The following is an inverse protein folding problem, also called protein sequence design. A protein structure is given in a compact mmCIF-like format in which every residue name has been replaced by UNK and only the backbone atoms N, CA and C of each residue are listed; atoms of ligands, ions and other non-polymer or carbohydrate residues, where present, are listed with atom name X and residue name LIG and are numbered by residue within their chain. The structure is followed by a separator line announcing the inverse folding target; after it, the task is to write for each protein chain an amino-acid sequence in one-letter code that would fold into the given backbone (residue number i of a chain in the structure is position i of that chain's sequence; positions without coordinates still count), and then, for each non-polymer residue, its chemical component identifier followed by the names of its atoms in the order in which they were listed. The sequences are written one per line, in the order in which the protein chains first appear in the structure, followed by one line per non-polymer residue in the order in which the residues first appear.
data_IF_406357348245
#
_entry.id   IF_406357348245
#
_cell.length_a   1.000
_cell.length_b   1.000
_cell.length_c   1.000
_cell.angle_alpha   90.00
_cell.angle_beta   90.00
_cell.angle_gamma   90.00
#
_symmetry.space_group_name_H-M   'P 1'
#
loop_
_entity.id
_entity.type
_entity.pdbx_description
1 polymer ?
#
# COMPACT_ATOMS: atom_id res chain seq x y z
N UNK A 1 26.63 15.74 -22.10
CA UNK A 1 25.76 14.40 -21.43
C UNK A 1 26.18 14.42 -20.04
N UNK A 2 25.34 15.01 -18.95
CA UNK A 2 25.77 14.46 -17.92
C UNK A 2 25.72 13.23 -17.08
N UNK A 3 26.84 13.62 -15.58
CA UNK A 3 27.18 11.94 -15.39
C UNK A 3 25.70 10.91 -15.21
N UNK A 4 25.16 11.69 -14.70
CA UNK A 4 23.78 10.84 -14.55
C UNK A 4 22.79 10.25 -15.54
N UNK A 5 23.01 11.09 -16.87
CA UNK A 5 22.38 10.98 -17.93
C UNK A 5 23.10 9.12 -18.28
N UNK A 6 24.43 9.26 -18.45
CA UNK A 6 25.28 8.18 -18.50
C UNK A 6 25.01 6.94 -17.63
N UNK A 7 25.18 7.07 -16.24
CA UNK A 7 24.62 6.13 -15.31
C UNK A 7 22.99 5.34 -15.68
N UNK A 8 22.46 6.49 -15.75
CA UNK A 8 20.97 5.85 -16.63
C UNK A 8 21.45 4.84 -17.64
N UNK A 9 21.93 5.28 -18.68
CA UNK A 9 21.93 4.40 -20.11
C UNK A 9 22.66 3.10 -19.60
N UNK A 10 23.56 3.25 -18.67
CA UNK A 10 25.09 2.22 -18.45
C UNK A 10 23.76 1.22 -17.53
N UNK A 11 23.36 1.42 -16.85
CA UNK A 11 22.40 0.83 -15.74
C UNK A 11 21.07 -0.15 -16.74
N UNK A 12 20.31 1.14 -18.07
CA UNK A 12 19.34 0.63 -18.95
C UNK A 12 19.82 -0.44 -20.15
N UNK A 13 21.23 -0.37 -20.26
CA UNK A 13 22.08 -1.35 -20.83
C UNK A 13 21.94 -2.61 -20.35
N UNK A 14 22.77 -2.61 -18.89
CA UNK A 14 22.97 -3.78 -17.56
C UNK A 14 21.28 -4.86 -17.74
N UNK A 15 20.39 -3.98 -17.64
CA UNK A 15 18.79 -4.47 -17.55
C UNK A 15 18.80 -5.42 -18.76
N UNK A 16 18.60 -4.73 -20.05
CA UNK A 16 18.41 -5.60 -21.34
C UNK A 16 19.91 -6.56 -21.62
N UNK A 17 20.73 -6.29 -20.97
CA UNK A 17 21.93 -7.75 -21.37
C UNK A 17 21.24 -8.46 -20.43
N UNK A 18 21.32 -8.03 -18.52
CA UNK A 18 20.37 -9.53 -18.41
C UNK A 18 19.28 -10.32 -18.45
N UNK A 19 18.26 -9.79 -19.16
CA UNK A 19 17.10 -10.15 -19.87
C UNK A 19 17.23 -10.81 -20.80
N UNK A 20 18.11 -10.70 -22.01
CA UNK A 20 18.54 -10.95 -23.15
C UNK A 20 19.90 -12.59 -22.27
N UNK A 21 20.47 -12.24 -21.53
CA UNK A 21 21.28 -13.30 -20.69
C UNK A 21 19.95 -14.95 -20.37
N UNK A 22 19.27 -14.28 -19.92
CA UNK A 22 17.63 -14.85 -18.78
C UNK A 22 16.99 -15.71 -20.06
N UNK A 23 17.08 -14.97 -21.14
CA UNK A 23 16.05 -15.65 -22.19
C UNK A 23 16.69 -16.55 -22.72
N UNK A 24 18.06 -16.36 -23.59
CA UNK A 24 19.15 -17.54 -23.85
C UNK A 24 19.20 -18.61 -23.69
N UNK A 25 19.22 -18.08 -21.93
CA UNK A 25 19.46 -19.36 -20.66
C UNK A 25 18.07 -20.28 -21.21
N UNK A 26 17.23 -19.52 -21.18
CA UNK A 26 15.70 -20.89 -20.65
C UNK A 26 15.61 -21.33 -22.64
N UNK A 27 15.69 -20.35 -23.46
CA UNK A 27 15.97 -20.91 -25.17
C UNK A 27 16.51 -22.08 -24.76
N UNK A 28 17.76 -22.35 -25.04
CA UNK A 28 18.97 -23.29 -24.44
C UNK A 28 18.37 -24.63 -23.62
N UNK A 29 17.78 -24.40 -22.69
CA UNK A 29 17.16 -25.68 -22.02
C UNK A 29 15.92 -26.09 -22.31
N UNK A 30 15.65 -25.37 -23.44
CA UNK A 30 14.25 -26.23 -24.64
C UNK A 30 13.02 -25.39 -23.80
N UNK A 31 13.03 -24.56 -23.01
CA UNK A 31 11.70 -24.04 -22.60
C UNK A 31 11.05 -23.42 -24.19
N UNK A 32 10.22 -23.61 -24.71
CA UNK A 32 9.36 -22.79 -25.08
C UNK A 32 7.89 -21.68 -24.58
N UNK A 33 8.49 -20.22 -24.69
CA UNK A 33 7.21 -19.18 -23.68
C UNK A 33 6.41 -19.39 -25.04
N UNK A 34 5.05 -19.61 -25.07
CA UNK A 34 3.67 -19.56 -25.64
C UNK A 34 3.42 -17.85 -25.90
N UNK A 35 4.10 -16.68 -27.08
CA UNK A 35 3.58 -15.73 -27.54
C UNK A 35 4.47 -14.80 -26.21
N UNK A 36 5.63 -14.82 -26.20
CA UNK A 36 6.43 -13.75 -25.63
C UNK A 36 7.45 -12.94 -27.10
N UNK A 37 6.99 -12.08 -27.62
CA UNK A 37 7.71 -11.35 -29.07
C UNK A 37 8.27 -9.90 -28.44
N UNK A 38 9.67 -10.43 -28.22
CA UNK A 38 10.12 -8.90 -27.95
C UNK A 38 11.02 -8.26 -29.04
N UNK A 39 9.47 -7.18 -29.54
CA UNK A 39 9.37 -6.86 -30.73
C UNK A 39 10.49 -4.99 -30.39
N UNK A 40 11.84 -4.89 -30.82
CA UNK A 40 12.73 -4.13 -30.79
C UNK A 40 12.31 -3.20 -31.55
N UNK A 41 11.81 -3.48 -32.56
CA UNK A 41 10.75 -2.26 -33.95
C UNK A 41 10.04 -1.07 -32.81
N UNK A 42 9.38 -1.33 -32.38
CA UNK A 42 8.48 -0.38 -31.72
C UNK A 42 9.07 0.63 -30.48
N UNK A 43 10.39 0.91 -30.27
CA UNK A 43 10.89 1.98 -29.31
C UNK A 43 10.55 3.57 -29.96
N UNK A 44 9.50 3.49 -31.04
CA UNK A 44 8.45 4.92 -31.00
C UNK A 44 6.96 4.59 -30.71
N UNK A 45 6.43 3.86 -29.77
CA UNK A 45 5.19 3.81 -29.69
C UNK A 45 4.48 5.23 -29.70
N UNK A 46 3.71 5.75 -30.62
CA UNK A 46 3.13 6.99 -30.25
C UNK A 46 2.68 7.02 -29.34
N UNK A 47 2.93 8.10 -28.04
CA UNK A 47 2.27 8.66 -27.14
C UNK A 47 0.65 8.57 -26.92
N UNK A 48 0.11 7.54 -26.17
CA UNK A 48 -1.22 7.44 -25.53
C UNK A 48 -1.56 8.80 -25.74
N UNK A 49 -2.63 9.10 -26.45
CA UNK A 49 -3.31 10.17 -25.90
C UNK A 49 -4.68 10.21 -24.90
N UNK A 50 -4.11 10.36 -23.75
CA UNK A 50 -4.94 10.51 -22.45
C UNK A 50 -5.51 11.78 -22.72
N UNK A 51 -7.26 11.60 -22.87
CA UNK A 51 -7.89 13.24 -22.73
C UNK A 51 -8.83 13.37 -21.71
N UNK A 52 -8.85 13.93 -20.83
CA UNK A 52 -8.86 14.35 -19.47
C UNK A 52 -10.28 14.77 -19.43
N UNK A 53 -11.32 14.51 -18.36
CA UNK A 53 -12.44 14.19 -18.28
C UNK A 53 -12.98 14.42 -17.15
N UNK A 54 -14.21 15.29 -16.95
CA UNK A 54 -14.52 15.98 -15.34
C UNK A 54 -15.88 15.31 -15.39
N UNK A 55 -16.70 14.69 -14.46
CA UNK A 55 -18.11 14.80 -13.83
C UNK A 55 -18.30 15.11 -12.90
N UNK A 56 -19.60 16.37 -12.89
CA UNK A 56 -19.96 16.76 -12.03
C UNK A 56 -20.59 15.97 -10.94
N UNK A 57 -20.69 15.66 -9.59
CA UNK A 57 -21.72 14.72 -9.02
C UNK A 57 -22.73 15.56 -8.12
N UNK A 58 -23.73 15.61 -9.01
CA UNK A 58 -25.26 16.63 -8.55
C UNK A 58 -25.99 15.66 -8.02
N UNK A 59 -25.91 14.37 -7.46
CA UNK A 59 -26.62 13.66 -6.81
C UNK A 59 -25.99 13.06 -5.22
N UNK A 60 -26.88 12.97 -4.71
CA UNK A 60 -26.21 12.81 -3.43
C UNK A 60 -25.92 11.54 -3.06
N UNK A 61 -24.85 11.00 -2.60
CA UNK A 61 -24.52 9.46 -2.60
C UNK A 61 -23.54 9.62 -0.97
N UNK A 62 -23.60 8.60 -0.09
CA UNK A 62 -22.84 8.50 0.95
C UNK A 62 -21.81 7.26 0.85
N UNK A 63 -21.78 6.38 -0.04
CA UNK A 63 -20.44 5.67 -0.44
C UNK A 63 -19.83 5.78 -1.67
N UNK A 64 -18.69 5.09 -1.67
CA UNK A 64 -17.79 5.40 -2.68
C UNK A 64 -17.53 3.89 -3.21
N UNK A 65 -17.18 3.28 -4.71
CA UNK A 65 -16.67 2.36 -4.86
C UNK A 65 -15.85 2.21 -6.07
N UNK A 66 -14.71 2.65 -6.29
CA UNK A 66 -13.67 2.55 -7.22
C UNK A 66 -13.18 1.37 -7.65
N UNK A 67 -13.46 1.33 -9.04
CA UNK A 67 -12.33 -0.63 -9.19
C UNK A 67 -11.90 0.24 -10.85
N UNK A 68 -10.99 0.35 -10.71
CA UNK A 68 -9.82 0.89 -11.48
C UNK A 68 -9.13 -0.02 -12.31
N UNK A 69 -8.99 0.48 -14.12
CA UNK A 69 -7.94 -0.51 -14.44
C UNK A 69 -6.74 -0.75 -13.83
N UNK A 70 -5.64 -1.78 -15.08
CA UNK A 70 -4.55 -1.80 -14.49
C UNK A 70 -3.68 -0.55 -14.97
N UNK A 71 -2.48 0.07 -14.45
CA UNK A 71 -2.20 1.29 -14.34
C UNK A 71 -2.81 2.44 -14.20
N UNK A 72 -3.95 2.37 -13.42
CA UNK A 72 -4.56 3.99 -13.48
C UNK A 72 -4.51 4.31 -11.81
N UNK A 73 -3.89 4.95 -11.45
CA UNK A 73 -3.07 6.21 -10.28
C UNK A 73 -5.24 6.56 -9.77
N UNK A 74 -5.20 6.22 -8.39
CA UNK A 74 -6.58 6.70 -7.89
C UNK A 74 -6.07 7.91 -6.60
N UNK A 75 -6.91 9.32 -6.92
CA UNK A 75 -6.90 9.95 -5.49
C UNK A 75 -7.72 10.29 -4.99
N UNK A 76 -8.06 10.11 -3.85
CA UNK A 76 -8.82 11.30 -3.09
C UNK A 76 -8.68 12.71 -2.42
N UNK A 77 -9.21 13.53 -3.05
CA UNK A 77 -9.01 14.91 -2.46
C UNK A 77 -9.72 15.48 -2.27
N UNK A 78 -9.87 16.71 -1.63
CA UNK A 78 -10.81 17.61 -1.41
C UNK A 78 -11.50 18.35 -2.52
N UNK A 79 -12.42 18.77 -2.59
CA UNK A 79 -13.06 19.41 -3.79
C UNK A 79 -13.03 20.89 -3.18
N UNK A 80 -12.81 22.00 -4.05
CA UNK A 80 -12.49 23.43 -4.03
C UNK A 80 -13.66 24.16 -3.53
N UNK A 81 -15.13 23.17 -3.71
CA UNK A 81 -16.15 24.03 -3.39
C UNK A 81 -17.40 22.75 -3.01
N UNK A 82 -18.54 23.62 -2.81
CA UNK A 82 -19.27 22.51 -2.21
C UNK A 82 -20.33 21.18 -3.28
N UNK A 83 -19.47 21.07 -4.19
CA UNK A 83 -19.64 20.08 -5.89
C UNK A 83 -18.65 18.82 -5.13
N UNK A 84 -18.87 18.15 -5.21
CA UNK A 84 -18.19 16.81 -5.33
C UNK A 84 -17.99 16.46 -6.74
N UNK A 85 -16.66 16.10 -7.77
CA UNK A 85 -16.88 15.84 -9.11
C UNK A 85 -15.80 14.47 -9.15
N UNK A 86 -15.39 14.07 -10.12
CA UNK A 86 -14.90 12.95 -10.26
C UNK A 86 -13.55 13.61 -11.95
N UNK A 87 -12.42 13.41 -11.90
CA UNK A 87 -11.86 14.05 -12.86
C UNK A 87 -10.98 12.47 -13.37
N UNK A 88 -10.75 12.21 -14.36
CA UNK A 88 -10.13 10.60 -14.37
C UNK A 88 -9.91 11.08 -16.74
N UNK A 89 -8.84 10.17 -16.64
CA UNK A 89 -7.95 10.27 -18.10
C UNK A 89 -8.41 8.85 -19.32
N UNK A 90 -9.55 9.08 -20.01
CA UNK A 90 -9.75 8.14 -21.01
C UNK A 90 -8.72 7.97 -22.40
N UNK A 91 -8.73 7.14 -22.79
CA UNK A 91 -7.90 6.93 -24.44
C UNK A 91 -8.69 6.22 -25.48
N UNK A 92 -8.43 5.44 -26.33
CA UNK A 92 -9.29 4.65 -27.44
C UNK A 92 -9.35 3.40 -26.65
N UNK A 93 -8.98 2.85 -25.90
CA UNK A 93 -9.27 1.27 -25.17
C UNK A 93 -9.09 1.27 -23.51
N UNK A 94 -9.64 2.42 -23.13
CA UNK A 94 -9.87 2.76 -21.61
C UNK A 94 -10.83 3.73 -21.66
N UNK A 95 -11.85 3.26 -21.15
CA UNK A 95 -13.02 4.17 -20.82
C UNK A 95 -13.40 4.25 -19.07
N UNK A 96 -13.45 5.07 -18.76
CA UNK A 96 -13.88 5.10 -17.22
C UNK A 96 -15.85 5.74 -17.38
N UNK A 97 -16.46 5.14 -16.39
CA UNK A 97 -18.04 4.98 -16.11
C UNK A 97 -17.78 5.80 -14.84
N UNK A 98 -18.72 6.92 -14.41
CA UNK A 98 -19.04 7.25 -13.32
C UNK A 98 -20.40 7.34 -13.16
N UNK A 99 -21.55 6.60 -12.12
CA UNK A 99 -22.61 6.44 -11.57
C UNK A 99 -22.93 6.82 -10.60
N UNK A 100 -24.54 6.94 -10.20
CA UNK A 100 -24.74 6.35 -8.94
C UNK A 100 -25.75 5.87 -8.88
N UNK A 101 -26.05 4.58 -8.37
CA UNK A 101 -26.74 3.77 -7.93
C UNK A 101 -27.21 3.31 -6.58
N UNK A 102 -28.28 3.53 -6.00
CA UNK A 102 -28.24 3.07 -4.50
C UNK A 102 -27.81 4.16 -3.58
N UNK A 103 -27.68 5.35 -3.93
CA UNK A 103 -26.27 6.30 -2.96
C UNK A 103 -25.21 6.02 -2.82
N UNK A 104 -24.58 5.18 -4.16
CA UNK A 104 -23.17 4.54 -4.24
C UNK A 104 -22.54 5.59 -5.48
N UNK A 105 -21.67 6.31 -5.02
CA UNK A 105 -20.45 6.67 -6.51
C UNK A 105 -19.67 5.82 -6.58
N UNK A 106 -19.75 5.10 -8.00
CA UNK A 106 -19.38 3.79 -8.98
C UNK A 106 -18.50 4.76 -9.46
N UNK A 107 -17.50 3.92 -9.63
CA UNK A 107 -16.36 4.41 -10.73
C UNK A 107 -15.61 3.21 -11.33
N UNK A 108 -16.24 2.71 -12.52
CA UNK A 108 -15.53 1.67 -13.41
C UNK A 108 -14.91 2.05 -14.71
N UNK A 109 -13.64 0.85 -14.71
CA UNK A 109 -13.35 1.56 -16.19
C UNK A 109 -13.28 -0.05 -17.15
N UNK A 110 -13.62 0.31 -18.33
CA UNK A 110 -13.65 -0.86 -19.38
C UNK A 110 -12.12 -0.42 -20.15
N UNK A 111 -11.31 -1.76 -19.46
CA UNK A 111 -9.61 -1.46 -20.27
C UNK A 111 -9.94 -2.63 -21.25
N UNK A 112 -9.70 -2.26 -22.54
CA UNK A 112 -8.81 -2.89 -23.17
C UNK A 112 -7.89 -2.56 -24.02
N UNK A 113 -6.69 -2.33 -23.24
CA UNK A 113 -5.51 -2.29 -23.62
C UNK A 113 -4.48 -3.43 -23.27
N UNK A 114 -3.74 -3.91 -24.83
CA UNK A 114 -3.42 -5.30 -24.28
C UNK A 114 -2.62 -5.72 -23.33
N UNK A 115 -2.76 -6.34 -22.74
CA UNK A 115 -2.23 -7.04 -21.67
C UNK A 115 -0.79 -7.68 -22.43
N UNK A 116 -0.74 -7.21 -23.53
CA UNK A 116 0.90 -7.88 -23.83
C UNK A 116 2.18 -7.34 -22.94
N UNK A 117 2.50 -7.80 -22.41
CA UNK A 117 3.88 -7.58 -21.93
C UNK A 117 4.61 -6.41 -22.36
N UNK A 118 4.58 -5.02 -22.70
CA UNK A 118 5.28 -4.26 -23.45
C UNK A 118 5.91 -4.07 -21.78
N UNK A 119 7.50 -4.11 -22.64
CA UNK A 119 8.62 -3.63 -21.61
C UNK A 119 8.63 -2.28 -22.39
N UNK A 120 8.10 -1.09 -21.90
CA UNK A 120 8.27 0.21 -22.81
C UNK A 120 9.55 0.59 -21.92
N UNK A 121 11.07 0.87 -22.10
CA UNK A 121 11.55 1.38 -21.79
C UNK A 121 12.05 3.05 -21.90
N UNK A 122 11.19 4.15 -21.84
CA UNK A 122 11.08 5.36 -22.21
C UNK A 122 10.93 6.14 -21.00
N UNK A 123 11.29 7.70 -21.51
CA UNK A 123 10.62 8.82 -20.36
C UNK A 123 9.70 8.99 -20.95
N UNK A 124 8.40 9.10 -20.29
CA UNK A 124 7.05 9.51 -20.37
C UNK A 124 7.04 10.76 -20.48
N UNK A 125 6.66 12.13 -21.04
CA UNK A 125 6.23 13.05 -20.92
C UNK A 125 4.99 13.47 -21.18
N UNK A 126 3.83 12.63 -20.82
CA UNK A 126 2.85 12.44 -21.23
C UNK A 126 1.74 12.71 -19.87
N UNK A 127 0.40 12.85 -20.21
CA UNK A 127 -0.65 13.39 -19.05
C UNK A 127 -0.62 11.41 -18.70
N UNK A 128 -0.76 10.79 -17.12
CA UNK A 128 -0.79 9.13 -17.11
C UNK A 128 -2.29 9.27 -16.51
N UNK A 129 -2.39 7.78 -16.83
CA UNK A 129 -4.30 7.49 -16.90
C UNK A 129 -4.18 7.71 -15.25
N UNK A 130 -5.46 8.70 -14.94
CA UNK A 130 -5.17 8.16 -13.31
C UNK A 130 -7.36 9.22 -12.98
N UNK A 131 -7.40 8.12 -11.89
CA UNK A 131 -8.75 8.96 -11.48
C UNK A 131 -8.33 9.85 -10.05
N UNK A 132 -9.33 10.96 -10.40
CA UNK A 132 -9.07 11.23 -8.79
C UNK A 132 -10.50 12.00 -8.38
N UNK A 133 -11.18 11.80 -7.11
CA UNK A 133 -12.36 11.72 -6.40
C UNK A 133 -12.10 12.83 -5.82
N UNK A 134 -12.76 13.88 -6.08
CA UNK A 134 -13.16 15.03 -5.58
C UNK A 134 -14.27 15.54 -4.57
N UNK A 135 -13.98 15.42 -3.33
CA UNK A 135 -15.06 15.00 -2.52
C UNK A 135 -15.39 16.34 -1.78
N UNK A 136 -16.53 16.85 -1.63
CA UNK A 136 -16.85 18.16 -0.66
C UNK A 136 -17.46 17.98 0.40
N UNK A 137 -17.68 16.93 0.83
CA UNK A 137 -18.31 16.73 2.15
C UNK A 137 -17.11 15.15 2.83
N UNK A 138 -16.77 16.01 4.42
CA UNK A 138 -15.74 14.52 4.91
C UNK A 138 -16.51 13.40 5.58
N UNK A 139 -17.92 13.60 5.53
CA UNK A 139 -18.46 12.38 5.93
C UNK A 139 -18.88 11.51 5.15
N UNK A 140 -19.10 9.97 5.33
CA UNK A 140 -19.42 9.16 4.05
C UNK A 140 -19.71 7.75 4.88
N UNK A 141 -20.31 6.86 4.66
CA UNK A 141 -21.02 5.55 5.39
C UNK A 141 -19.62 4.35 4.89
N UNK A 142 -19.01 4.40 3.51
CA UNK A 142 -18.21 3.40 3.28
C UNK A 142 -17.49 3.95 1.81
N UNK A 143 -16.18 3.50 1.66
CA UNK A 143 -15.27 3.64 0.56
C UNK A 143 -14.61 1.95 0.40
N UNK A 144 -14.79 2.14 -1.13
CA UNK A 144 -13.98 0.69 -1.49
C UNK A 144 -13.00 1.04 -2.72
N UNK A 145 -11.85 1.05 -2.91
CA UNK A 145 -10.65 1.18 -3.87
C UNK A 145 -9.95 -0.04 -3.95
N UNK A 146 -10.51 -0.31 -5.33
CA UNK A 146 -9.81 -1.50 -5.98
C UNK A 146 -8.89 -1.37 -7.14
N UNK A 147 -7.82 -0.90 -6.94
CA UNK A 147 -7.05 -1.19 -8.54
C UNK A 147 -6.14 -2.67 -8.81
N UNK A 148 -5.58 -2.77 -9.54
CA UNK A 148 -4.20 -3.67 -9.96
C UNK A 148 -3.21 -3.29 -9.89
N UNK A 149 -2.97 -2.01 -10.99
CA UNK A 149 -1.13 -1.61 -10.64
C UNK A 149 -0.97 -0.01 -10.36
N UNK A 150 -1.88 0.55 -10.36
CA UNK A 150 -1.56 1.82 -10.10
C UNK A 150 -1.73 2.12 -8.45
N UNK A 151 -1.33 3.51 -8.45
CA UNK A 151 -1.03 3.61 -6.36
C UNK A 151 -2.37 4.62 -6.06
N UNK A 152 -2.47 4.40 -4.90
CA UNK A 152 -3.74 4.59 -4.38
C UNK A 152 -3.10 6.04 -3.38
N UNK A 153 -3.51 7.35 -3.43
CA UNK A 153 -3.44 8.45 -2.38
C UNK A 153 -4.74 8.89 -2.12
N UNK A 154 -4.65 8.80 -0.48
CA UNK A 154 -6.11 9.67 -0.22
C UNK A 154 -4.75 10.42 1.00
N UNK A 155 -5.34 11.61 0.66
CA UNK A 155 -4.31 12.75 1.17
C UNK A 155 -5.56 13.65 1.61
N UNK A 156 -6.49 13.45 2.27
CA UNK A 156 -7.79 14.51 2.67
C UNK A 156 -8.24 13.63 3.95
N UNK A 157 -8.75 14.03 4.74
CA UNK A 157 -9.36 13.89 6.02
C UNK A 157 -10.83 13.48 5.73
N UNK A 158 -10.93 12.58 5.99
CA UNK A 158 -12.62 11.35 5.64
C UNK A 158 -13.00 10.86 7.27
N UNK A 159 -13.92 11.30 7.49
CA UNK A 159 -14.71 10.14 8.77
C UNK A 159 -15.88 9.12 7.84
N UNK A 160 -15.42 7.83 8.22
CA UNK A 160 -16.28 6.78 7.46
C UNK A 160 -16.41 5.32 8.16
N UNK A 161 -17.41 4.69 8.00
CA UNK A 161 -17.63 3.28 8.88
C UNK A 161 -16.76 2.52 8.26
N UNK A 162 -16.14 2.43 6.70
CA UNK A 162 -15.61 1.23 6.75
C UNK A 162 -14.32 1.80 5.38
N UNK A 163 -13.39 1.69 5.46
CA UNK A 163 -12.47 2.26 4.25
C UNK A 163 -11.46 0.87 3.94
N UNK A 164 -12.06 0.41 2.62
CA UNK A 164 -11.29 -0.65 2.30
C UNK A 164 -10.57 -0.78 0.73
N UNK A 165 -9.25 -0.87 1.07
CA UNK A 165 -8.06 -0.27 -0.23
C UNK A 165 -7.36 -1.67 -0.93
N UNK A 166 -7.68 -2.13 -1.86
CA UNK A 166 -6.81 -3.43 -2.29
C UNK A 166 -6.55 -2.83 -3.83
N UNK A 167 -4.89 -3.46 -3.74
CA UNK A 167 -3.85 -3.18 -4.94
C UNK A 167 -3.17 -4.18 -4.88
N UNK A 168 -2.70 -4.82 -6.23
CA UNK A 168 -1.77 -5.79 -6.45
C UNK A 168 -0.36 -5.09 -6.48
N UNK A 169 0.42 -4.14 -7.13
CA UNK A 169 1.02 -3.78 -7.08
C UNK A 169 1.57 -2.06 -6.72
N UNK A 170 0.36 -1.18 -6.65
CA UNK A 170 0.72 -0.14 -6.22
C UNK A 170 0.86 0.25 -5.04
N UNK A 171 1.46 1.66 -4.81
CA UNK A 171 1.26 1.78 -3.91
C UNK A 171 0.20 2.46 -2.97
N UNK A 172 0.58 2.46 -1.30
CA UNK A 172 -1.15 2.99 -0.95
C UNK A 172 -0.80 4.06 0.08
N UNK A 173 -0.87 5.19 -0.13
CA UNK A 173 -0.71 6.35 0.96
C UNK A 173 -2.16 6.65 1.61
N UNK A 174 -2.99 6.39 2.73
CA UNK A 174 -3.37 7.08 3.53
C UNK A 174 -3.15 7.97 4.65
N UNK A 175 -3.65 9.38 4.40
CA UNK A 175 -3.29 10.33 5.39
C UNK A 175 -4.56 11.24 6.02
N UNK A 176 -5.00 11.06 6.93
CA UNK A 176 -6.02 11.50 7.88
C UNK A 176 -7.38 10.69 7.73
N UNK A 177 -7.76 9.60 8.28
CA UNK A 177 -8.69 8.81 8.13
C UNK A 177 -9.64 8.64 9.42
N UNK A 178 -10.65 8.63 10.21
CA UNK A 178 -10.97 8.27 10.82
C UNK A 178 -12.19 7.03 10.89
N UNK A 179 -12.74 6.14 11.11
CA UNK A 179 -12.95 4.93 10.47
C UNK A 179 -13.60 3.67 11.78
N UNK A 180 -14.74 2.85 11.33
CA UNK A 180 -14.94 2.01 12.42
C UNK A 180 -14.19 1.23 11.86
N UNK A 181 -14.02 0.84 10.21
CA UNK A 181 -12.73 -0.21 9.99
C UNK A 181 -11.74 0.23 9.02
N UNK A 182 -10.47 0.12 9.03
CA UNK A 182 -9.77 0.43 7.83
C UNK A 182 -9.25 -1.05 7.96
N UNK A 183 -9.02 -1.63 6.05
CA UNK A 183 -8.42 -2.61 5.59
C UNK A 183 -7.70 -1.96 4.45
N UNK A 184 -6.41 -2.27 4.12
CA UNK A 184 -5.50 -1.93 3.29
C UNK A 184 -4.58 -3.29 3.10
N UNK A 185 -4.70 -3.56 1.76
CA UNK A 185 -3.90 -4.43 1.20
C UNK A 185 -3.16 -4.33 -0.27
N UNK A 186 -1.73 -4.79 -0.13
CA UNK A 186 -1.13 -4.94 -1.45
C UNK A 186 -0.13 -6.20 -1.25
N UNK A 187 -0.06 -6.19 -2.57
CA UNK A 187 1.03 -7.51 -2.73
C UNK A 187 2.40 -7.32 -3.45
N UNK A 188 2.66 -5.80 -3.76
CA UNK A 188 3.99 -5.44 -4.08
C UNK A 188 4.20 -4.11 -4.07
N UNK A 189 2.93 -3.23 -3.53
CA UNK A 189 3.65 -1.79 -3.00
C UNK A 189 4.08 -1.96 -1.56
N UNK A 190 4.31 -0.35 -1.32
CA UNK A 190 4.20 0.29 -0.12
C UNK A 190 3.02 0.56 1.26
N UNK A 191 3.39 0.39 1.84
CA UNK A 191 1.74 1.19 2.59
C UNK A 191 2.08 2.42 3.69
N UNK A 192 1.69 3.41 3.61
CA UNK A 192 2.03 4.40 4.13
C UNK A 192 1.16 4.97 4.99
N UNK A 193 0.50 4.60 5.98
CA UNK A 193 -0.58 5.71 6.97
C UNK A 193 -0.06 6.60 7.66
N UNK A 194 -0.65 7.84 7.66
CA UNK A 194 -0.26 8.77 9.04
C UNK A 194 -1.65 9.14 9.38
N UNK A 195 -1.99 9.79 10.37
CA UNK A 195 -2.85 10.34 11.15
C UNK A 195 -4.04 9.46 10.97
N UNK A 196 -3.94 8.26 11.65
CA UNK A 196 -5.38 7.36 11.10
C UNK A 196 -6.01 7.08 13.13
N UNK A 197 -7.40 7.27 12.67
CA UNK A 197 -8.03 7.14 14.00
C UNK A 197 -9.38 6.14 13.15
N UNK A 198 -9.01 4.78 14.26
CA UNK A 198 -10.52 3.69 13.62
C UNK A 198 -10.61 2.94 14.91
N UNK A 199 -11.16 2.04 14.96
CA UNK A 199 -12.19 0.74 16.07
C UNK A 199 -10.97 -0.03 15.94
N UNK A 200 -11.27 -0.87 14.37
CA UNK A 200 -9.87 -1.71 14.01
C UNK A 200 -9.11 -1.71 12.97
N UNK A 201 -8.17 -1.90 13.13
CA UNK A 201 -7.16 -2.01 11.49
C UNK A 201 -6.68 -3.04 11.06
N UNK A 202 -6.54 -3.55 9.51
CA UNK A 202 -6.11 -4.38 8.96
C UNK A 202 -4.84 -4.21 7.88
N UNK A 203 -3.91 -4.07 7.77
CA UNK A 203 -3.07 -3.43 6.87
C UNK A 203 -2.02 -5.19 6.78
N UNK A 204 -1.93 -4.79 5.41
CA UNK A 204 -1.16 -6.04 4.92
C UNK A 204 -0.20 -6.13 3.39
N UNK A 205 0.73 -5.85 3.65
CA UNK A 205 1.57 -6.18 2.33
C UNK A 205 2.24 -7.71 2.00
N UNK A 206 2.72 -8.04 0.91
CA UNK A 206 3.18 -9.07 0.50
C UNK A 206 4.90 -8.81 0.64
N UNK A 207 5.56 -8.24 -0.58
CA UNK A 207 6.89 -8.18 -0.53
C UNK A 207 7.00 -6.41 -0.48
N UNK A 208 5.96 -5.74 0.26
CA UNK A 208 6.34 -4.26 0.79
C UNK A 208 6.29 -3.75 2.15
N UNK A 209 6.67 -2.82 2.10
CA UNK A 209 7.29 -2.28 3.20
C UNK A 209 5.58 -1.64 4.50
N UNK A 210 5.48 -1.84 5.15
CA UNK A 210 4.40 -1.38 6.28
C UNK A 210 4.96 0.11 7.12
N UNK A 211 4.46 1.13 6.85
CA UNK A 211 4.77 2.49 7.50
C UNK A 211 3.79 2.79 8.39
N UNK A 212 3.72 3.12 9.47
CA UNK A 212 2.79 3.87 10.39
C UNK A 212 3.42 5.39 10.91
N UNK A 213 3.08 6.51 10.77
CA UNK A 213 3.35 7.46 11.22
C UNK A 213 2.87 7.87 13.04
N UNK A 214 1.22 7.50 12.97
CA UNK A 214 0.64 8.13 13.71
C UNK A 214 -0.81 7.48 13.62
N UNK A 215 -0.95 6.58 14.13
CA UNK A 215 -2.57 5.45 14.42
C UNK A 215 -3.18 5.24 16.10
N UNK A 216 -4.08 5.59 16.25
CA UNK A 216 -4.87 5.53 17.32
C UNK A 216 -6.32 4.99 16.91
N UNK A 217 -5.89 3.51 18.11
CA UNK A 217 -7.51 2.53 17.54
C UNK A 217 -7.83 2.33 19.11
N UNK A 218 -9.27 2.49 18.79
CA UNK A 218 -10.19 1.76 20.43
C UNK A 218 -10.56 0.21 20.45
N UNK A 219 -9.89 -0.77 19.68
CA UNK A 219 -9.75 -1.94 19.83
C UNK A 219 -8.31 -2.62 19.36
N UNK A 220 -8.48 -3.21 17.77
CA UNK A 220 -6.87 -3.53 17.35
C UNK A 220 -6.82 -3.36 16.17
N UNK A 221 -5.28 -3.62 15.87
CA UNK A 221 -4.19 -3.64 14.73
C UNK A 221 -3.77 -4.76 14.46
N UNK A 222 -3.72 -4.87 13.06
CA UNK A 222 -3.30 -6.40 12.52
C UNK A 222 -2.43 -6.17 11.68
N UNK A 223 -1.02 -6.40 11.93
CA UNK A 223 0.07 -5.54 10.62
C UNK A 223 0.69 -6.87 10.16
N UNK A 224 0.54 -7.10 9.03
CA UNK A 224 1.17 -8.43 8.10
C UNK A 224 1.94 -7.81 6.94
N UNK A 225 3.46 -8.47 6.70
CA UNK A 225 3.78 -8.60 5.44
C UNK A 225 4.65 -9.69 5.28
N UNK A 226 5.45 -10.44 3.95
CA UNK A 226 5.91 -11.44 4.48
C UNK A 226 7.58 -10.87 3.61
N UNK A 227 7.81 -9.96 3.10
CA UNK A 227 9.42 -9.65 2.80
C UNK A 227 9.78 -8.36 3.26
N UNK A 228 8.48 -7.73 3.47
CA UNK A 228 9.21 -6.37 3.51
C UNK A 228 9.12 -5.97 5.41
N UNK A 229 9.40 -4.53 5.56
CA UNK A 229 9.55 -4.18 7.04
C UNK A 229 8.43 -3.45 7.62
N UNK A 230 8.07 -3.38 9.13
CA UNK A 230 7.09 -3.31 9.61
C UNK A 230 7.69 -2.19 10.61
N UNK A 231 7.16 -0.43 10.39
CA UNK A 231 8.00 0.28 11.04
C UNK A 231 6.89 1.39 11.18
N UNK A 232 6.93 1.78 12.62
CA UNK A 232 5.91 2.69 13.63
C UNK A 232 6.45 3.54 13.84
N UNK A 233 6.03 4.88 13.67
CA UNK A 233 5.86 6.33 14.44
C UNK A 233 5.33 6.10 15.96
N UNK A 234 4.35 5.72 15.86
CA UNK A 234 3.48 5.74 17.08
C UNK A 234 2.17 4.77 16.63
N UNK A 235 1.55 3.77 18.20
CA UNK A 235 0.80 2.98 17.70
C UNK A 235 -0.34 2.88 19.29
N UNK A 236 -1.74 3.34 19.50
CA UNK A 236 -2.33 3.58 20.30
C UNK A 236 -3.22 2.19 19.67
N UNK A 237 -3.19 1.40 20.75
CA UNK A 237 -4.79 0.25 20.94
C UNK A 237 -4.70 -0.63 21.99
N UNK A 238 -5.92 -1.16 22.06
CA UNK A 238 -5.54 -2.71 23.18
C UNK A 238 -4.89 -3.50 22.66
N UNK A 239 -4.68 -3.94 21.52
CA UNK A 239 -3.94 -5.44 20.71
C UNK A 239 -3.34 -4.99 19.75
N UNK A 240 -2.18 -5.41 19.53
CA UNK A 240 -1.10 -4.75 18.60
C UNK A 240 -0.78 -6.16 18.39
N UNK A 241 -1.31 -6.45 17.01
CA UNK A 241 -0.41 -7.85 16.08
C UNK A 241 0.28 -7.78 14.80
N UNK A 242 1.65 -7.63 15.08
CA UNK A 242 2.48 -7.68 13.96
C UNK A 242 3.26 -9.26 13.80
N UNK A 243 3.10 -9.48 12.37
CA UNK A 243 3.82 -10.80 11.58
C UNK A 243 4.49 -10.49 10.20
N UNK A 244 6.16 -10.78 10.71
CA UNK A 244 6.50 -10.74 9.61
C UNK A 244 7.63 -12.15 8.67
N UNK A 245 7.56 -12.08 8.01
CA UNK A 245 8.23 -13.51 7.72
C UNK A 245 10.36 -13.16 7.69
N UNK A 246 10.28 -11.93 6.72
CA UNK A 246 11.51 -11.93 6.45
C UNK A 246 11.65 -10.38 6.91
N UNK A 247 11.01 -10.14 7.86
CA UNK A 247 11.28 -7.85 7.77
C UNK A 247 11.60 -7.83 9.17
N UNK A 248 12.23 -6.71 9.27
CA UNK A 248 12.03 -6.53 10.75
C UNK A 248 10.76 -5.81 11.34
N UNK A 249 10.44 -5.27 12.64
CA UNK A 249 9.68 -4.90 13.26
C UNK A 249 9.77 -3.50 14.05
N UNK A 250 9.86 -2.51 13.14
CA UNK A 250 10.42 -1.44 14.59
C UNK A 250 9.00 -1.05 14.51
N UNK A 251 8.73 -0.77 15.88
CA UNK A 251 7.64 0.18 16.76
C UNK A 251 8.45 0.88 17.75
N UNK A 252 8.62 2.63 17.31
CA UNK A 252 9.22 3.45 17.97
C UNK A 252 8.09 3.80 19.57
N UNK A 253 7.13 3.98 19.29
CA UNK A 253 6.12 4.26 21.07
C UNK A 253 5.14 3.45 20.47
N UNK A 254 4.71 2.68 21.46
CA UNK A 254 3.57 2.08 21.22
C UNK A 254 3.00 1.90 22.79
N UNK A 255 1.28 2.02 23.16
CA UNK A 255 0.85 1.59 23.83
C UNK A 255 -0.26 1.11 23.94
N UNK A 256 -0.51 -0.15 24.28
CA UNK A 256 -1.17 -1.17 24.28
C UNK A 256 -1.70 -2.26 25.25
N UNK A 257 -2.69 -2.90 25.82
CA UNK A 257 -2.74 -3.59 26.89
C UNK A 257 -1.72 -5.27 26.51
N UNK A 258 -1.74 -5.77 24.97
CA UNK A 258 -1.62 -6.50 24.16
C UNK A 258 -0.66 -6.62 23.23
N UNK A 259 0.96 -6.52 22.93
CA UNK A 259 1.27 -6.59 22.13
C UNK A 259 2.15 -8.05 21.38
N UNK A 260 1.83 -8.49 20.46
CA UNK A 260 2.39 -9.77 20.21
C UNK A 260 3.12 -9.55 18.07
N UNK A 261 4.10 -9.94 18.55
CA UNK A 261 5.05 -9.34 17.56
C UNK A 261 5.81 -11.07 16.69
N UNK A 262 5.36 -11.11 15.39
CA UNK A 262 6.15 -12.60 15.22
C UNK A 262 6.79 -12.37 14.15
N UNK A 263 8.11 -12.84 14.12
CA UNK A 263 9.09 -12.61 12.78
C UNK A 263 9.99 -14.12 12.46
N UNK A 264 10.15 -14.30 11.64
CA UNK A 264 11.03 -15.83 11.30
C UNK A 264 12.40 -15.29 10.93
N UNK A 265 12.91 -14.41 10.50
CA UNK A 265 14.11 -13.97 9.77
C UNK A 265 14.11 -12.59 9.92
N UNK A 266 13.64 -11.33 11.19
CA UNK A 266 14.16 -9.93 10.95
C UNK A 266 14.09 -9.65 13.01
N UNK A 267 14.69 -8.58 12.74
CA UNK A 267 14.87 -8.20 14.66
C UNK A 267 13.61 -7.36 14.78
N UNK A 268 13.38 -7.30 15.84
CA UNK A 268 12.87 -6.95 17.08
C UNK A 268 12.55 -5.56 17.47
N UNK A 269 11.82 -4.49 17.43
CA UNK A 269 12.74 -2.83 18.35
C UNK A 269 11.16 -2.94 18.81
N UNK A 270 11.01 -2.79 20.10
CA UNK A 270 9.82 -1.99 20.56
C UNK A 270 10.23 -1.05 21.48
N UNK A 271 9.39 0.45 21.56
CA UNK A 271 9.86 1.17 22.61
C UNK A 271 8.31 1.22 23.23
N UNK A 272 7.93 1.18 24.34
CA UNK A 272 6.84 1.16 24.90
C UNK A 272 6.83 2.75 25.32
N UNK A 273 5.46 3.78 25.38
CA UNK A 273 5.70 5.08 25.26
C UNK A 273 4.64 5.27 26.95
N UNK A 274 4.01 4.04 27.53
CA UNK A 274 3.36 3.64 28.77
C UNK A 274 4.00 4.05 29.91
N UNK A 275 3.30 3.94 30.53
CA UNK A 275 3.86 3.65 32.46
C UNK A 275 2.69 2.42 32.81
N UNK A 276 2.40 1.79 32.17
CA UNK A 276 1.82 0.63 32.06
C UNK A 276 3.03 -0.80 32.28
N UNK A 277 2.55 -1.28 33.30
CA UNK A 277 4.16 -3.04 33.73
C UNK A 277 3.49 -3.78 32.93
N UNK A 278 4.24 -4.42 32.34
CA UNK A 278 4.03 -5.63 31.39
C UNK A 278 4.79 -6.84 31.69
N UNK A 279 4.07 -8.09 31.53
CA UNK A 279 4.68 -9.10 31.51
C UNK A 279 5.12 -10.00 30.29
N UNK A 280 6.50 -9.57 30.24
CA UNK A 280 7.54 -10.47 28.87
C UNK A 280 7.79 -11.81 28.04
N UNK A 281 6.98 -12.40 27.42
CA UNK A 281 7.55 -13.43 26.90
C UNK A 281 8.28 -13.46 25.62
N UNK A 282 9.60 -13.78 25.61
CA UNK A 282 10.18 -13.64 24.36
C UNK A 282 11.22 -14.70 23.84
N UNK A 283 11.25 -15.26 22.53
CA UNK A 283 11.34 -16.34 22.27
C UNK A 283 12.70 -16.02 21.04
N UNK A 284 12.99 -15.98 21.20
CA UNK A 284 14.58 -16.13 19.58
C UNK A 284 15.36 -17.67 19.84
N UNK A 285 15.66 -18.15 18.49
CA UNK A 285 16.70 -19.25 18.48
C UNK A 285 18.21 -18.80 18.52
N UNK A 286 18.08 -17.31 17.34
CA UNK A 286 19.60 -17.90 17.06
C UNK A 286 19.58 -15.93 17.26
N UNK A 287 19.68 -14.70 18.28
CA UNK A 287 19.67 -13.84 18.33
C UNK A 287 19.77 -13.55 19.99
N UNK A 288 19.90 -12.27 19.98
CA UNK A 288 20.24 -11.38 21.72
C UNK A 288 18.93 -10.78 22.00
N UNK A 289 18.04 -10.68 23.34
CA UNK A 289 17.08 -11.12 23.87
C UNK A 289 17.83 -9.46 25.18
N UNK A 290 16.78 -8.24 24.58
CA UNK A 290 16.96 -7.32 25.93
C UNK A 290 15.57 -6.42 25.82
N UNK A 291 15.28 -7.11 26.93
CA UNK A 291 14.06 -7.18 27.72
C UNK A 291 13.67 -6.11 28.94
N UNK A 292 13.07 -5.19 29.26
CA UNK A 292 12.94 -4.89 30.78
C UNK A 292 12.60 -5.99 31.92
N UNK A 293 12.61 -6.04 32.98
CA UNK A 293 11.96 -6.87 34.49
C UNK A 293 10.30 -7.09 33.79
N UNK A 294 10.01 -8.50 33.62
CA UNK A 294 9.21 -8.82 33.53
C UNK A 294 8.39 -8.85 34.86
N UNK A 295 7.19 -8.39 34.91
CA UNK A 295 6.22 -8.34 36.01
C UNK A 295 4.85 -8.99 35.81
N UNK A 296 5.61 -10.66 37.07
CA UNK A 296 4.22 -11.17 36.65
C UNK A 296 2.83 -10.94 37.20
N UNK A 297 1.69 -11.48 36.23
CA UNK A 297 0.79 -10.76 36.74
C UNK A 297 0.07 -9.34 36.24
N UNK A 298 0.79 -8.96 35.61
CA UNK A 298 1.20 -6.93 35.13
C UNK A 298 -0.17 -7.34 33.97
N UNK A 299 -0.65 -6.05 33.83
CA UNK A 299 -1.71 -5.56 33.19
C UNK A 299 -1.81 -5.47 31.58
N UNK A 300 -0.48 -5.09 31.24
CA UNK A 300 -0.45 -5.49 29.92
C UNK A 300 0.91 -6.72 29.34
N UNK A 301 0.76 -6.90 28.12
CA UNK A 301 1.68 -8.04 27.95
C UNK A 301 2.05 -8.23 26.56
N UNK A 302 3.11 -8.69 26.74
CA UNK A 302 3.99 -8.32 25.41
C UNK A 302 4.97 -9.56 24.95
N UNK A 303 4.47 -10.28 24.02
CA UNK A 303 4.71 -11.18 23.42
C UNK A 303 5.47 -11.36 22.14
N UNK A 304 6.98 -11.81 22.26
CA UNK A 304 8.07 -11.53 20.97
C UNK A 304 8.08 -12.69 20.82
N UNK A 305 8.52 -13.48 19.36
CA UNK A 305 8.86 -14.68 18.91
C UNK A 305 9.83 -14.47 17.60
N UNK A 306 11.08 -14.52 17.42
CA UNK A 306 11.89 -14.62 15.90
C UNK A 306 12.22 -16.14 15.95
N UNK A 307 12.77 -16.53 14.88
CA UNK A 307 13.63 -17.74 14.83
C UNK A 307 15.28 -17.45 15.01
N UNK A 308 15.52 -16.11 13.93
CA UNK A 308 17.06 -15.46 13.45
C UNK A 308 16.92 -13.64 13.59
N UNK A 309 16.96 -13.24 14.56
CA UNK A 309 16.95 -11.90 14.93
C UNK A 309 16.98 -12.09 16.40
N UNK A 310 17.58 -10.59 16.72
CA UNK A 310 17.59 -9.65 17.77
C UNK A 310 16.11 -9.26 18.48
N UNK A 311 15.93 -9.16 19.80
CA UNK A 311 14.98 -8.72 20.17
C UNK A 311 15.13 -7.63 21.39
N UNK A 312 15.04 -6.42 21.24
CA UNK A 312 14.80 -5.30 21.74
C UNK A 312 13.94 -4.57 22.30
N UNK A 313 13.29 -4.39 23.31
CA UNK A 313 12.29 -3.74 24.06
C UNK A 313 12.68 -2.49 24.99
N UNK A 314 12.42 -1.06 24.83
CA UNK A 314 12.70 -0.25 25.41
C UNK A 314 11.33 0.17 26.36
N UNK A 315 11.27 0.34 27.81
CA UNK A 315 10.33 1.00 28.24
C UNK A 315 10.95 2.76 29.22
#
# INVERSE_FOLDING_TARGET
MSRTKKAVIAASIMIVAGIITVISALVVNGFRWPNVTVNLAHMTSEPVNYVKKTVDIKEKFRAIDVKSASDVDVAVKKADGDTSYVEYYDCENLTHHVDISDGVLRITADDSRNAAFNVSIGVYTGAWPSVTVYLAGTEYDDMTIVTSSGDVDMAYYLAMGNIDIETSSGDVTVKGANADALTVATSSGDILLDSISAKNARISANSGDVRIDNMVLTDSVDLKTSSGDIASGSIKAKHINCSASSGDVIIRDCDASEINVVTNSGDVSIGIGSDMKYEYTTKTSSGDVNVPDSVEGADGKCNIETSSGDIDVTQ
#
